data_IF_372720128420
#
_entry.id   IF_372720128420
#
_cell.length_a   1.000
_cell.length_b   1.000
_cell.length_c   1.000
_cell.angle_alpha   90.00
_cell.angle_beta   90.00
_cell.angle_gamma   90.00
#
_symmetry.space_group_name_H-M   'P 1'
#
loop_
_entity.id
_entity.type
_entity.pdbx_description
1 polymer ?
#
# COMPACT_ATOMS: atom_id res chain seq x y z
N UNK A 1 -16.45 31.96 -32.05
CA UNK A 1 -15.59 30.99 -31.72
C UNK A 1 -16.89 30.67 -30.71
N UNK A 2 -18.01 29.84 -30.90
CA UNK A 2 -19.39 29.49 -30.15
C UNK A 2 -18.66 28.11 -29.34
N UNK A 3 -18.57 27.80 -27.85
CA UNK A 3 -17.92 26.76 -27.46
C UNK A 3 -19.41 26.33 -26.85
N UNK A 4 -19.96 25.21 -27.67
CA UNK A 4 -20.87 24.72 -27.35
C UNK A 4 -20.64 23.85 -26.52
N UNK A 5 -21.52 24.11 -25.09
CA UNK A 5 -21.10 23.12 -23.78
C UNK A 5 -22.19 21.84 -24.13
N UNK A 6 -21.60 20.76 -24.23
CA UNK A 6 -22.55 20.07 -24.06
C UNK A 6 -23.28 19.26 -22.69
N UNK A 7 -24.43 19.75 -22.75
CA UNK A 7 -25.72 19.70 -21.92
C UNK A 7 -25.02 18.14 -21.41
N UNK A 8 -25.06 17.66 -20.13
CA UNK A 8 -24.96 16.31 -19.02
C UNK A 8 -26.30 15.75 -19.56
N UNK A 9 -26.10 14.48 -20.31
CA UNK A 9 -27.06 13.20 -21.03
C UNK A 9 -27.52 13.23 -19.55
N UNK A 10 -28.64 12.96 -19.51
CA UNK A 10 -29.12 12.67 -18.22
C UNK A 10 -28.61 11.15 -17.57
N UNK A 11 -28.56 10.21 -18.61
CA UNK A 11 -27.88 9.06 -18.14
C UNK A 11 -26.23 8.78 -17.95
N UNK A 12 -25.61 9.81 -18.28
CA UNK A 12 -24.30 10.18 -17.95
C UNK A 12 -24.27 10.13 -16.15
N UNK A 13 -25.28 11.33 -15.87
CA UNK A 13 -25.54 11.58 -14.45
C UNK A 13 -25.98 10.65 -13.35
N UNK A 14 -26.54 9.21 -13.91
CA UNK A 14 -27.12 7.90 -12.84
C UNK A 14 -25.83 7.23 -13.25
N UNK A 15 -24.85 6.60 -14.67
CA UNK A 15 -23.54 6.01 -14.44
C UNK A 15 -22.29 6.79 -13.29
N UNK A 16 -22.42 7.89 -13.21
CA UNK A 16 -21.61 8.79 -12.53
C UNK A 16 -21.97 8.81 -11.19
N UNK A 17 -23.69 8.78 -10.92
CA UNK A 17 -23.65 8.53 -9.58
C UNK A 17 -23.79 7.02 -9.07
N UNK A 18 -23.41 5.86 -9.57
CA UNK A 18 -23.36 4.58 -9.03
C UNK A 18 -22.12 4.17 -9.33
N UNK A 19 -21.49 5.18 -10.38
CA UNK A 19 -19.48 5.03 -9.97
C UNK A 19 -18.87 5.81 -8.39
N UNK A 20 -19.72 6.93 -7.97
CA UNK A 20 -19.68 7.32 -7.03
C UNK A 20 -19.63 6.21 -6.04
N UNK A 21 -21.07 5.93 -5.77
CA UNK A 21 -21.35 4.75 -4.74
C UNK A 21 -20.56 4.14 -4.61
N UNK A 22 -19.77 2.92 -5.59
CA UNK A 22 -18.97 1.71 -5.57
C UNK A 22 -17.65 2.51 -4.97
N UNK A 23 -17.36 3.58 -5.61
CA UNK A 23 -16.41 4.48 -5.16
C UNK A 23 -15.90 4.72 -3.01
N UNK A 24 -17.17 5.39 -2.91
CA UNK A 24 -17.50 5.06 -1.68
C UNK A 24 -17.37 3.98 -0.83
N UNK A 25 -18.18 2.96 -1.25
CA UNK A 25 -18.02 1.86 -0.75
C UNK A 25 -16.71 1.04 -0.51
N UNK A 26 -15.88 0.66 -1.85
CA UNK A 26 -14.59 0.40 -1.94
C UNK A 26 -13.61 1.43 -1.15
N UNK A 27 -13.38 2.54 -0.97
CA UNK A 27 -12.88 3.51 0.32
C UNK A 27 -13.41 2.86 1.85
N UNK A 28 -14.46 2.88 1.87
CA UNK A 28 -14.51 2.18 3.47
C UNK A 28 -14.51 0.94 3.83
N UNK A 29 -14.19 -0.45 2.56
CA UNK A 29 -13.93 -1.54 2.61
C UNK A 29 -12.69 -1.68 2.80
N UNK A 30 -11.86 -1.06 2.10
CA UNK A 30 -9.65 -0.14 2.66
C UNK A 30 -10.21 -0.17 3.89
N UNK A 31 -10.27 0.87 4.79
CA UNK A 31 -10.57 1.73 5.43
C UNK A 31 -10.98 0.75 7.00
N UNK A 32 -11.99 -0.32 6.51
CA UNK A 32 -12.09 -1.42 7.40
C UNK A 32 -11.14 -2.33 7.83
N UNK A 33 -10.54 -2.93 6.45
CA UNK A 33 -9.34 -3.73 6.14
C UNK A 33 -8.19 -3.33 7.06
N UNK A 34 -7.86 -2.01 6.58
CA UNK A 34 -6.35 -1.41 6.76
C UNK A 34 -6.60 -1.07 8.43
N UNK A 35 -7.83 -1.03 9.37
CA UNK A 35 -7.92 -0.74 10.49
C UNK A 35 -7.45 -1.66 11.76
N UNK A 36 -7.38 -2.99 11.12
CA UNK A 36 -6.66 -4.00 11.53
C UNK A 36 -5.68 -4.64 11.07
N UNK A 37 -5.02 -4.29 10.55
CA UNK A 37 -3.54 -4.92 10.08
C UNK A 37 -2.81 -3.16 9.74
N UNK A 38 -3.18 -1.96 10.28
CA UNK A 38 -2.09 -0.87 10.43
C UNK A 38 -1.39 -0.96 11.66
N UNK A 39 -1.13 -2.03 12.48
CA UNK A 39 -0.25 -1.48 13.80
C UNK A 39 0.83 -2.88 14.04
N UNK A 40 0.52 -3.80 13.33
CA UNK A 40 1.34 -4.71 13.25
C UNK A 40 2.80 -4.40 12.48
N UNK A 41 2.88 -3.44 11.57
CA UNK A 41 4.26 -2.97 11.20
C UNK A 41 4.46 -1.97 12.35
N UNK A 42 3.93 -1.62 12.68
CA UNK A 42 3.85 -0.58 14.45
C UNK A 42 4.68 -1.07 15.37
N UNK A 43 4.10 -2.13 15.41
CA UNK A 43 4.77 -2.93 16.51
C UNK A 43 6.32 -3.55 16.69
N UNK A 44 6.88 -3.07 15.47
CA UNK A 44 8.25 -3.41 15.22
C UNK A 44 8.65 -4.94 15.20
N UNK A 45 7.54 -5.43 15.36
CA UNK A 45 7.92 -6.70 15.04
C UNK A 45 8.01 -7.21 13.50
N UNK A 46 8.98 -6.85 12.66
CA UNK A 46 8.60 -7.81 11.92
C UNK A 46 9.04 -9.36 11.80
N UNK A 47 8.48 -9.87 11.16
CA UNK A 47 8.72 -11.49 10.61
C UNK A 47 9.75 -11.68 10.44
N UNK A 48 10.84 -10.89 9.95
CA UNK A 48 11.94 -10.79 9.20
C UNK A 48 12.81 -10.34 10.33
N UNK A 49 13.15 -11.18 11.59
CA UNK A 49 13.57 -10.70 12.38
C UNK A 49 15.45 -11.07 12.57
N UNK A 50 15.95 -10.21 11.16
CA UNK A 50 17.54 -10.05 11.10
C UNK A 50 18.11 -11.24 9.93
N UNK A 51 17.85 -11.71 9.07
CA UNK A 51 18.23 -12.39 7.83
C UNK A 51 19.50 -12.62 8.10
N UNK A 52 20.42 -11.70 8.54
CA UNK A 52 21.77 -11.87 9.21
C UNK A 52 21.74 -11.34 10.52
N UNK A 53 22.06 -11.83 11.54
CA UNK A 53 22.33 -11.45 12.61
C UNK A 53 23.26 -10.32 12.40
N UNK A 54 24.06 -9.74 13.69
CA UNK A 54 25.08 -8.55 13.95
C UNK A 54 26.39 -9.75 13.57
N UNK A 55 27.29 -9.84 12.70
CA UNK A 55 28.60 -10.89 12.14
C UNK A 55 29.20 -10.70 13.52
N UNK A 56 28.75 -11.54 14.28
CA UNK A 56 30.52 -11.57 15.80
C UNK A 56 30.99 -12.05 15.57
N UNK A 57 31.75 -13.18 14.06
CA UNK A 57 32.98 -13.48 13.79
C UNK A 57 33.28 -13.47 12.49
N UNK A 58 34.16 -12.58 12.06
CA UNK A 58 35.12 -12.79 11.07
C UNK A 58 36.02 -13.60 11.04
N UNK A 59 35.65 -14.83 10.44
CA UNK A 59 37.27 -16.17 10.59
C UNK A 59 38.30 -15.46 9.55
N UNK A 60 39.23 -14.88 10.94
CA UNK A 60 40.46 -14.88 9.44
C UNK A 60 41.18 -15.88 9.48
N UNK A 61 41.60 -16.42 8.03
CA UNK A 61 42.27 -17.43 7.45
C UNK A 61 43.82 -16.80 7.73
N UNK A 62 44.59 -17.08 8.68
CA UNK A 62 46.11 -16.64 9.01
C UNK A 62 46.82 -17.68 7.30
N UNK A 63 46.70 -16.89 6.72
CA UNK A 63 47.42 -16.95 5.80
C UNK A 63 48.95 -17.56 5.93
N UNK A 64 49.19 -18.83 5.93
CA UNK A 64 50.61 -19.33 5.69
C UNK A 64 51.85 -18.32 5.18
N UNK A 65 52.03 -17.24 6.03
CA UNK A 65 53.66 -16.41 5.49
C UNK A 65 54.30 -16.82 6.80
N UNK A 66 55.40 -17.92 6.86
CA UNK A 66 56.07 -18.21 7.67
C UNK A 66 57.03 -19.02 7.10
#
# INVERSE_FOLDING_TARGET
MDTQTPAPNADDGQASEETKRKFREALDRKKRQSQGKGTDHLDGNSAIHATHGPVSNQKEFRRKSG
#
